data_IF_118131352524
#
_entry.id   IF_118131352524
#
_cell.length_a   1.000
_cell.length_b   1.000
_cell.length_c   1.000
_cell.angle_alpha   90.00
_cell.angle_beta   90.00
_cell.angle_gamma   90.00
#
_symmetry.space_group_name_H-M   'P 1'
#
loop_
_entity.id
_entity.type
_entity.pdbx_description
1 polymer ?
#
# COMPACT_ATOMS: atom_id res chain seq x y z
N UNK A 1 -5.19 -22.07 18.86
CA UNK A 1 -5.40 -20.70 19.29
C UNK A 1 -5.88 -19.86 18.16
N UNK A 2 -6.61 -19.25 18.05
CA UNK A 2 -7.07 -18.29 16.75
C UNK A 2 -6.71 -16.48 17.42
N UNK A 3 -5.02 -16.59 17.07
CA UNK A 3 -4.45 -14.89 16.88
C UNK A 3 -5.21 -14.31 16.06
N UNK A 4 -5.87 -13.07 16.97
CA UNK A 4 -6.37 -12.22 15.94
C UNK A 4 -5.06 -11.19 15.95
N UNK A 5 -4.69 -11.79 14.46
CA UNK A 5 -3.95 -10.54 14.15
C UNK A 5 -4.64 -9.32 13.94
N UNK A 6 -4.17 -8.27 14.66
CA UNK A 6 -3.93 -6.75 14.33
C UNK A 6 -2.97 -6.84 13.30
N UNK A 7 -3.40 -7.31 12.08
CA UNK A 7 -3.08 -6.47 10.44
C UNK A 7 -2.29 -4.71 10.93
N UNK A 8 -0.82 -4.82 11.87
CA UNK A 8 -0.40 -3.80 11.34
C UNK A 8 -0.31 -3.66 9.82
N UNK A 9 -1.64 -2.95 8.88
CA UNK A 9 -1.31 -2.49 8.28
C UNK A 9 -0.08 -1.23 8.25
N UNK A 10 1.08 -1.54 7.60
CA UNK A 10 2.19 -0.82 7.88
C UNK A 10 1.83 0.26 6.76
N UNK A 11 0.93 0.83 6.96
CA UNK A 11 1.00 1.50 5.77
C UNK A 11 2.09 2.61 5.50
N UNK A 12 2.33 2.11 4.33
CA UNK A 12 3.54 2.73 4.17
C UNK A 12 2.92 3.63 3.25
N UNK A 13 3.77 4.90 3.97
CA UNK A 13 3.41 6.49 3.10
C UNK A 13 3.67 6.18 2.02
N UNK A 14 2.52 6.23 0.91
CA UNK A 14 3.01 5.89 -0.62
C UNK A 14 4.13 6.99 -0.61
N UNK A 15 4.79 6.36 -1.00
CA UNK A 15 6.18 6.68 -1.09
C UNK A 15 5.85 8.06 -2.42
N UNK A 16 6.03 8.97 -1.82
CA UNK A 16 6.18 10.12 -2.69
C UNK A 16 6.92 9.93 -4.27
N UNK A 17 6.48 8.80 -4.81
CA UNK A 17 7.26 9.00 -6.21
C UNK A 17 6.55 10.76 -6.46
N UNK A 18 7.91 12.02 -6.68
CA UNK A 18 8.42 12.70 -6.69
C UNK A 18 7.20 13.17 -7.68
N UNK A 19 5.91 14.10 -7.77
CA UNK A 19 5.06 14.58 -8.62
C UNK A 19 5.92 15.73 -9.36
N UNK A 20 6.54 14.83 -10.62
CA UNK A 20 7.49 15.47 -11.24
C UNK A 20 6.32 17.13 -11.99
N UNK A 21 6.46 18.16 -11.12
CA UNK A 21 5.79 19.43 -11.85
C UNK A 21 6.52 19.32 -13.54
N UNK A 22 5.06 18.65 -14.03
CA UNK A 22 5.09 18.87 -16.00
C UNK A 22 5.01 19.83 -15.53
N UNK A 23 5.36 21.33 -15.68
CA UNK A 23 4.53 22.62 -16.83
C UNK A 23 4.32 22.39 -17.54
N UNK A 24 2.88 21.81 -18.21
CA UNK A 24 2.02 21.46 -19.30
C UNK A 24 2.34 23.24 -19.93
N UNK A 25 2.75 24.13 -20.68
CA UNK A 25 2.12 24.97 -21.41
C UNK A 25 1.47 24.82 -22.47
N UNK A 26 -0.09 24.82 -22.00
CA UNK A 26 -1.18 24.90 -22.83
C UNK A 26 -1.74 26.19 -22.85
N UNK A 27 -0.53 26.74 -24.32
CA UNK A 27 -1.05 28.44 -24.85
C UNK A 27 -2.37 27.77 -26.26
N UNK A 28 -3.03 27.89 -25.94
CA UNK A 28 -4.03 28.71 -27.42
C UNK A 28 -5.50 28.30 -27.07
N UNK A 29 -6.43 28.91 -26.64
CA UNK A 29 -7.73 29.04 -27.54
C UNK A 29 -8.66 30.22 -26.51
N UNK A 30 -8.35 31.78 -27.34
CA UNK A 30 -9.51 32.80 -27.55
C UNK A 30 -10.83 32.57 -26.73
N UNK A 31 -10.68 33.61 -25.87
CA UNK A 31 -11.67 34.94 -25.51
C UNK A 31 -11.10 35.84 -24.45
N UNK A 32 -11.80 36.97 -24.83
CA UNK A 32 -11.26 38.54 -24.24
C UNK A 32 -10.61 38.63 -22.82
N UNK A 33 -9.08 38.73 -23.10
CA UNK A 33 -7.98 38.42 -22.46
C UNK A 33 -7.68 39.05 -20.84
N UNK A 34 -8.59 39.75 -20.31
CA UNK A 34 -8.22 40.35 -18.82
C UNK A 34 -9.38 39.43 -17.84
N UNK A 35 -10.67 38.93 -17.80
CA UNK A 35 -11.04 37.90 -16.99
C UNK A 35 -10.70 36.84 -17.30
N UNK A 36 -9.87 36.36 -18.72
CA UNK A 36 -9.86 34.60 -18.40
C UNK A 36 -8.56 34.83 -17.89
N UNK A 37 -7.61 35.99 -17.77
CA UNK A 37 -5.86 36.10 -17.06
C UNK A 37 -6.25 35.85 -15.54
N UNK A 38 -7.63 36.90 -14.96
CA UNK A 38 -7.91 37.05 -13.41
C UNK A 38 -8.29 35.30 -12.85
N UNK A 39 -9.12 34.39 -13.75
CA UNK A 39 -9.83 33.87 -13.75
C UNK A 39 -8.69 32.43 -13.00
N UNK A 40 -7.65 32.73 -14.90
CA UNK A 40 -6.53 31.43 -14.36
C UNK A 40 -5.98 31.41 -13.76
N UNK A 41 -5.13 32.88 -12.58
CA UNK A 41 -4.32 32.88 -12.19
C UNK A 41 -5.02 32.41 -10.60
N UNK A 42 -6.39 32.55 -10.43
CA UNK A 42 -7.06 32.16 -8.89
C UNK A 42 -7.14 30.49 -9.25
N UNK A 43 -7.35 30.22 -10.31
CA UNK A 43 -7.06 28.46 -10.83
C UNK A 43 -5.96 28.16 -10.14
N UNK A 44 -4.86 28.80 -10.61
CA UNK A 44 -3.38 28.01 -10.81
C UNK A 44 -3.08 28.38 -9.14
N UNK A 45 -3.44 29.47 -8.55
CA UNK A 45 -3.08 29.67 -6.91
C UNK A 45 -3.82 28.62 -6.31
N UNK A 46 -5.25 28.12 -6.59
CA UNK A 46 -5.73 27.30 -5.78
C UNK A 46 -5.13 25.93 -5.87
N UNK A 47 -4.78 25.22 -6.85
CA UNK A 47 -4.04 24.02 -7.66
C UNK A 47 -3.18 24.20 -6.35
N UNK A 48 -2.14 25.18 -6.54
CA UNK A 48 -1.31 25.18 -6.15
C UNK A 48 -1.25 24.88 -4.57
N UNK A 49 -1.93 25.36 -3.47
CA UNK A 49 -2.48 25.63 -2.37
C UNK A 49 -3.36 23.94 -1.71
N UNK A 50 -3.76 23.85 -3.10
CA UNK A 50 -4.30 22.48 -3.02
C UNK A 50 -3.36 21.04 -2.85
N UNK A 51 -2.09 21.46 -3.77
CA UNK A 51 -1.18 20.28 -3.84
C UNK A 51 -0.26 20.76 -2.14
N UNK A 52 0.03 21.92 -2.23
CA UNK A 52 0.91 22.09 -0.57
C UNK A 52 -0.09 21.50 0.25
N UNK A 53 -1.35 21.70 0.50
CA UNK A 53 -2.04 21.16 1.38
C UNK A 53 -2.11 19.67 1.83
N UNK A 54 -2.49 19.17 0.08
CA UNK A 54 -1.84 17.61 0.10
C UNK A 54 -0.70 16.98 0.92
N UNK A 55 0.51 17.77 0.35
CA UNK A 55 1.84 17.30 0.86
C UNK A 55 2.01 17.11 2.25
N UNK A 56 1.61 18.31 2.50
CA UNK A 56 1.69 18.66 4.32
C UNK A 56 0.59 17.41 5.26
N UNK A 57 0.04 16.79 4.58
CA UNK A 57 -1.46 15.75 5.47
C UNK A 57 -2.78 16.53 5.61
N UNK A 58 -2.97 17.89 4.94
CA UNK A 58 -3.73 18.49 5.63
C UNK A 58 -4.82 18.84 4.35
N UNK A 59 -5.38 17.30 4.38
CA UNK A 59 -6.06 16.85 3.73
C UNK A 59 -7.97 17.51 3.29
N UNK A 60 -8.46 18.14 4.41
CA UNK A 60 -9.97 18.95 4.48
C UNK A 60 -9.26 19.53 3.55
N UNK A 61 -7.94 20.91 3.96
CA UNK A 61 -7.96 21.89 3.12
C UNK A 61 -7.63 21.76 2.27
N UNK A 62 -6.83 20.70 1.48
CA UNK A 62 -6.76 20.18 -0.03
C UNK A 62 -8.16 19.81 -0.54
N UNK A 63 -8.80 19.24 -0.37
CA UNK A 63 -9.69 19.19 -0.85
C UNK A 63 -10.87 20.72 -0.99
N UNK A 64 -10.80 21.79 -0.05
CA UNK A 64 -11.25 22.52 -0.50
C UNK A 64 -11.18 23.65 -1.49
N UNK A 65 -9.44 23.53 -1.64
CA UNK A 65 -8.82 24.39 -2.48
C UNK A 65 -8.97 23.80 -3.98
N UNK A 66 -8.96 22.06 -3.96
CA UNK A 66 -9.46 21.44 -5.42
C UNK A 66 -11.14 21.82 -5.36
N UNK A 67 -11.96 22.47 -4.57
CA UNK A 67 -13.31 22.27 -5.14
C UNK A 67 -13.33 24.02 -5.84
N UNK A 68 -12.58 25.00 -5.09
CA UNK A 68 -12.73 26.05 -5.85
C UNK A 68 -11.84 26.12 -6.99
N UNK A 69 -10.85 25.26 -7.47
CA UNK A 69 -10.31 25.32 -8.52
C UNK A 69 -11.15 24.45 -9.76
N UNK A 70 -12.46 24.00 -9.06
CA UNK A 70 -12.87 22.95 -10.31
C UNK A 70 -14.50 24.04 -10.53
N UNK A 71 -14.50 24.72 -9.49
CA UNK A 71 -15.34 25.77 -9.51
C UNK A 71 -15.05 26.81 -10.95
N UNK A 72 -13.99 27.40 -10.89
CA UNK A 72 -12.96 27.96 -12.15
C UNK A 72 -13.17 26.80 -13.34
N UNK A 73 -12.67 25.62 -13.59
CA UNK A 73 -12.39 25.02 -14.53
C UNK A 73 -12.75 23.37 -14.10
N UNK A 74 -13.56 22.61 -14.60
CA UNK A 74 -14.39 21.39 -14.46
C UNK A 74 -13.86 20.41 -14.97
N UNK A 75 -12.57 20.54 -16.00
CA UNK A 75 -12.55 19.37 -16.66
C UNK A 75 -11.03 19.03 -16.40
N UNK A 76 -10.57 19.10 -15.14
CA UNK A 76 -9.12 18.78 -15.14
C UNK A 76 -9.01 17.63 -14.38
N UNK A 77 -8.58 16.29 -14.79
CA UNK A 77 -8.64 15.42 -14.56
C UNK A 77 -7.41 14.78 -13.08
N UNK A 78 -6.55 16.01 -13.19
CA UNK A 78 -5.02 15.91 -12.24
C UNK A 78 -5.73 16.62 -10.92
N UNK A 79 -6.90 17.60 -10.93
CA UNK A 79 -7.48 18.06 -9.80
C UNK A 79 -8.34 17.17 -9.22
N UNK A 80 -9.29 16.40 -9.86
CA UNK A 80 -9.87 15.14 -9.69
C UNK A 80 -9.36 14.50 -9.03
N UNK A 81 -8.19 13.62 -9.80
CA UNK A 81 -7.27 12.77 -8.96
C UNK A 81 -6.58 13.02 -7.73
N UNK A 82 -6.13 14.14 -7.85
CA UNK A 82 -5.50 14.82 -6.24
C UNK A 82 -6.56 14.93 -5.21
N UNK A 83 -7.60 15.42 -5.32
CA UNK A 83 -8.95 15.75 -4.74
C UNK A 83 -9.39 14.00 -3.93
N UNK A 84 -9.54 13.19 -4.79
CA UNK A 84 -9.40 11.92 -4.95
C UNK A 84 -8.78 10.94 -3.80
N UNK A 85 -7.42 11.31 -3.89
CA UNK A 85 -6.01 11.12 -2.99
C UNK A 85 -6.53 11.86 -1.38
N UNK A 86 -6.85 12.82 -1.52
CA UNK A 86 -7.19 13.60 -0.47
C UNK A 86 -8.42 13.32 0.43
N UNK A 87 -9.77 12.33 -0.65
CA UNK A 87 -10.58 12.18 0.63
C UNK A 87 -10.60 10.56 0.97
N UNK A 88 -9.55 9.71 -0.12
CA UNK A 88 -9.07 8.61 0.48
C UNK A 88 -8.05 8.18 1.79
N UNK A 89 -7.36 9.51 1.56
CA UNK A 89 -6.58 9.65 2.94
C UNK A 89 -7.53 10.39 4.50
N UNK A 90 -8.83 10.55 4.25
CA UNK A 90 -9.54 10.55 5.17
C UNK A 90 -10.50 9.94 5.51
N UNK A 91 -10.32 8.87 4.61
CA UNK A 91 -11.22 7.38 4.84
C UNK A 91 -12.70 7.53 3.90
N UNK A 92 -12.66 8.94 3.17
CA UNK A 92 -14.50 9.14 2.37
C UNK A 92 -13.72 7.85 1.47
N UNK A 93 -13.67 6.83 0.98
CA UNK A 93 -13.34 5.63 0.20
C UNK A 93 -14.63 6.18 -1.16
N UNK A 94 -15.65 6.21 -0.79
CA UNK A 94 -16.91 6.46 -2.22
C UNK A 94 -16.76 7.76 -2.74
N UNK A 95 -16.25 8.59 -2.03
CA UNK A 95 -16.04 10.26 -2.93
C UNK A 95 -14.24 10.11 -3.33
N UNK A 96 -13.31 9.15 -3.07
CA UNK A 96 -12.40 8.93 -3.83
C UNK A 96 -12.86 8.50 -5.21
N UNK A 97 -13.79 6.89 -4.88
CA UNK A 97 -13.69 6.56 -6.10
C UNK A 97 -14.24 6.98 -7.25
N UNK A 98 -15.45 7.79 -6.77
CA UNK A 98 -16.05 8.91 -7.90
C UNK A 98 -15.03 9.78 -8.40
N UNK A 99 -14.02 10.85 -7.57
CA UNK A 99 -13.61 11.57 -8.57
C UNK A 99 -12.30 10.74 -9.01
N UNK A 100 -12.12 9.56 -8.58
CA UNK A 100 -10.94 8.43 -9.70
C UNK A 100 -11.05 8.31 -10.78
N UNK A 101 -12.87 8.46 -10.96
CA UNK A 101 -13.17 7.38 -12.22
C UNK A 101 -13.50 8.68 -13.15
N UNK A 102 -13.75 9.98 -12.58
CA UNK A 102 -13.95 11.40 -13.20
C UNK A 102 -12.20 11.59 -13.81
N UNK A 103 -11.19 11.21 -13.01
CA UNK A 103 -9.86 11.32 -13.47
C UNK A 103 -9.77 10.47 -14.74
N UNK A 104 -10.01 9.51 -14.65
CA UNK A 104 -9.87 8.46 -15.49
C UNK A 104 -11.22 8.59 -17.30
N UNK A 105 -11.85 9.32 -16.66
CA UNK A 105 -12.85 10.15 -18.10
C UNK A 105 -12.23 11.09 -18.91
N UNK A 106 -11.61 12.55 -17.73
CA UNK A 106 -10.22 13.28 -18.58
C UNK A 106 -8.95 12.84 -18.95
N UNK A 107 -8.46 11.71 -18.16
CA UNK A 107 -6.85 11.59 -18.13
C UNK A 107 -6.34 11.00 -19.53
N UNK A 108 -5.17 11.62 -19.85
CA UNK A 108 -4.53 10.70 -21.06
C UNK A 108 -4.01 9.32 -20.73
N UNK A 109 -3.83 8.55 -21.31
CA UNK A 109 -3.85 6.96 -21.04
C UNK A 109 -2.64 7.10 -20.57
N UNK A 110 -1.97 7.58 -20.02
CA UNK A 110 -0.59 7.59 -19.26
C UNK A 110 -0.18 7.57 -17.58
N UNK A 111 -1.49 7.50 -16.89
CA UNK A 111 -1.56 7.78 -15.49
C UNK A 111 -2.60 6.52 -15.21
N UNK A 112 -3.41 6.01 -16.22
CA UNK A 112 -4.43 4.98 -15.77
C UNK A 112 -4.45 4.20 -15.04
N UNK A 113 -3.17 3.64 -15.24
CA UNK A 113 -2.81 2.40 -14.65
C UNK A 113 -2.79 2.58 -12.48
N UNK A 114 -1.82 3.89 -12.39
CA UNK A 114 -2.32 3.83 -11.04
C UNK A 114 -3.49 4.21 -10.71
N UNK A 115 -4.41 4.83 -11.35
CA UNK A 115 -5.87 5.71 -10.85
C UNK A 115 -6.41 4.61 -10.94
N UNK A 116 -6.05 3.04 -11.54
CA UNK A 116 -6.99 1.71 -11.55
C UNK A 116 -6.45 1.75 -10.52
N UNK A 117 -5.00 1.89 -9.47
CA UNK A 117 -4.56 1.23 -8.50
C UNK A 117 -5.23 1.59 -7.38
N UNK A 118 -5.57 2.79 -7.49
CA UNK A 118 -6.32 4.04 -6.54
C UNK A 118 -7.50 3.41 -6.43
N UNK A 119 -8.64 3.28 -7.50
CA UNK A 119 -9.20 2.96 -7.06
C UNK A 119 -9.85 1.34 -6.84
N UNK A 120 -8.80 0.64 -7.00
CA UNK A 120 -8.96 -0.35 -6.60
C UNK A 120 -8.84 -0.85 -4.85
N UNK A 121 -7.98 -0.08 -4.43
CA UNK A 121 -7.27 -0.04 -3.05
C UNK A 121 -8.60 0.87 -1.76
N UNK A 122 -9.47 1.70 -2.39
CA UNK A 122 -10.51 2.50 -2.64
C UNK A 122 -11.95 1.61 -2.06
N UNK A 123 -12.28 0.48 -3.60
CA UNK A 123 -12.48 -1.04 -3.18
C UNK A 123 -12.51 -1.66 -1.74
N UNK A 124 -11.46 -2.39 -1.73
CA UNK A 124 -10.91 -3.03 -1.44
C UNK A 124 -11.42 -2.19 0.42
N UNK A 125 -11.26 -0.68 0.75
CA UNK A 125 -11.47 -0.34 2.17
C UNK A 125 -12.77 -0.59 2.56
N UNK A 126 -13.51 -0.80 1.52
CA UNK A 126 -15.33 -0.88 1.48
C UNK A 126 -15.69 -2.34 1.17
N UNK A 127 -14.21 -2.96 1.46
CA UNK A 127 -14.92 -4.27 1.59
C UNK A 127 -15.80 -5.41 -0.14
N UNK A 128 -15.40 -4.23 -1.15
CA UNK A 128 -15.97 -4.45 -2.60
C UNK A 128 -14.98 -5.15 -3.59
N UNK A 129 -14.71 -6.18 -2.63
CA UNK A 129 -13.47 -6.75 -3.57
C UNK A 129 -13.65 -7.31 -4.43
N UNK A 130 -14.09 -8.06 -5.52
CA UNK A 130 -15.01 -8.14 -6.73
C UNK A 130 -14.28 -7.16 -7.70
N UNK A 131 -14.71 -6.05 -6.86
CA UNK A 131 -14.27 -4.23 -7.79
C UNK A 131 -13.23 -4.36 -7.67
N UNK A 132 -12.37 -4.52 -6.43
CA UNK A 132 -10.88 -4.04 -6.03
C UNK A 132 -10.23 -5.17 -7.32
N UNK A 133 -10.06 -5.81 -7.38
CA UNK A 133 -9.69 -7.53 -8.44
C UNK A 133 -10.11 -6.93 -9.46
N UNK A 134 -10.79 -6.43 -9.68
CA UNK A 134 -11.38 -5.85 -11.76
C UNK A 134 -10.55 -4.64 -11.65
N UNK A 135 -10.38 -3.81 -10.60
CA UNK A 135 -8.96 -2.61 -11.07
C UNK A 135 -8.00 -3.19 -10.79
N UNK A 136 -7.52 -4.14 -9.91
CA UNK A 136 -6.16 -3.97 -9.90
C UNK A 136 -5.62 -4.77 -11.09
N UNK A 137 -6.78 -5.79 -12.03
CA UNK A 137 -5.91 -6.59 -13.36
C UNK A 137 -6.13 -5.68 -14.17
N UNK A 138 -6.60 -4.19 -14.09
CA UNK A 138 -6.83 -3.57 -15.04
C UNK A 138 -5.38 -2.67 -14.87
N UNK A 139 -4.88 -2.29 -14.15
CA UNK A 139 -3.47 -1.89 -13.57
C UNK A 139 -2.55 -2.44 -14.10
N UNK A 140 -2.32 -3.70 -13.55
CA UNK A 140 -1.57 -4.79 -14.07
C UNK A 140 -2.01 -5.14 -15.56
N UNK A 141 -2.67 -4.84 -16.15
CA UNK A 141 -2.77 -4.97 -18.18
C UNK A 141 -2.53 -4.01 -18.90
N UNK A 142 -2.51 -2.72 -18.09
CA UNK A 142 -1.84 -1.71 -18.41
C UNK A 142 0.15 -1.14 -18.49
N UNK A 143 0.14 -1.93 -17.24
CA UNK A 143 1.56 -2.09 -17.10
C UNK A 143 2.18 -3.23 -15.98
N UNK A 144 2.32 -4.52 -17.07
CA UNK A 144 2.59 -5.43 -16.29
C UNK A 144 4.24 -5.81 -16.04
N UNK A 145 4.93 -4.55 -16.19
CA UNK A 145 6.05 -4.97 -15.42
C UNK A 145 6.25 -4.42 -14.08
N UNK A 146 5.46 -3.41 -13.47
CA UNK A 146 5.03 -2.74 -12.30
C UNK A 146 4.93 -3.74 -11.10
N UNK A 147 5.79 -4.15 -10.08
CA UNK A 147 6.02 -5.15 -8.94
C UNK A 147 4.61 -4.88 -8.29
N UNK A 148 4.91 -3.58 -7.80
CA UNK A 148 3.45 -3.00 -6.36
C UNK A 148 2.22 -2.98 -7.24
N UNK A 149 1.93 -3.14 -8.55
CA UNK A 149 0.39 -4.03 -9.13
C UNK A 149 0.20 -5.22 -8.91
N UNK A 150 0.97 -6.18 -8.55
CA UNK A 150 1.18 -7.71 -8.00
C UNK A 150 0.91 -6.99 -6.53
N UNK A 151 1.61 -6.61 -5.54
CA UNK A 151 1.66 -6.72 -4.26
C UNK A 151 0.12 -6.43 -3.68
N UNK A 152 -0.08 -5.47 -4.22
CA UNK A 152 -1.66 -4.41 -3.65
C UNK A 152 -2.69 -5.67 -4.34
N UNK A 153 -2.39 -6.20 -5.45
CA UNK A 153 -3.49 -7.93 -5.56
C UNK A 153 -3.07 -8.52 -4.74
N UNK A 154 -2.55 -8.78 -4.43
CA UNK A 154 -1.88 -9.98 -3.75
C UNK A 154 -1.89 -9.75 -2.08
N UNK A 155 -1.67 -8.31 -1.26
CA UNK A 155 -2.64 -8.13 -0.52
C UNK A 155 -4.18 -8.18 -0.56
N UNK A 156 -4.77 -8.05 -1.25
CA UNK A 156 -6.28 -8.28 -1.38
C UNK A 156 -6.89 -10.14 -1.62
N UNK A 157 -5.87 -10.87 -1.94
CA UNK A 157 -5.62 -12.08 -2.00
C UNK A 157 -5.40 -12.74 -0.56
N UNK A 158 -4.48 -12.08 0.33
CA UNK A 158 -4.56 -12.55 1.10
C UNK A 158 -5.26 -12.19 2.32
N UNK A 159 -6.16 -11.10 2.19
CA UNK A 159 -7.14 -10.49 2.78
C UNK A 159 -8.68 -11.49 2.80
N UNK A 160 -8.26 -12.45 1.60
CA UNK A 160 -9.60 -13.44 1.05
C UNK A 160 -8.98 -14.96 1.54
N UNK A 161 -8.20 -15.11 1.82
CA UNK A 161 -7.39 -16.69 2.29
C UNK A 161 -7.32 -16.96 1.44
N UNK A 162 -6.83 -16.26 0.20
CA UNK A 162 -6.46 -17.28 -0.92
C UNK A 162 -4.56 -16.97 -1.25
N UNK A 163 -4.48 -17.93 -0.21
CA UNK A 163 -2.80 -17.96 -0.52
C UNK A 163 -2.31 -18.07 -1.04
N UNK A 164 -2.76 -19.40 -2.12
CA UNK A 164 -2.02 -19.26 -3.71
C UNK A 164 -1.43 -18.72 -4.33
N UNK A 165 -2.90 -17.46 -4.65
CA UNK A 165 -2.45 -16.36 -5.09
C UNK A 165 -2.04 -15.31 -4.66
N UNK A 166 -2.01 -15.13 -3.39
CA UNK A 166 -1.10 -14.24 -2.94
C UNK A 166 0.46 -14.44 -2.98
N UNK A 167 0.70 -15.68 -2.68
CA UNK A 167 1.93 -16.52 -3.23
C UNK A 167 2.41 -15.83 -4.44
N UNK A 168 1.44 -16.20 -5.89
CA UNK A 168 2.19 -15.71 -6.69
C UNK A 168 2.33 -14.22 -6.99
N UNK A 169 1.48 -13.57 -6.88
CA UNK A 169 1.64 -12.55 -6.80
C UNK A 169 2.61 -11.82 -5.85
N UNK A 170 2.96 -12.39 -4.89
CA UNK A 170 4.32 -11.76 -4.10
C UNK A 170 5.62 -12.23 -5.12
N UNK A 171 5.00 -13.43 -5.18
CA UNK A 171 6.55 -13.50 -5.56
C UNK A 171 6.87 -12.87 -7.19
N UNK A 172 5.82 -12.67 -7.94
CA UNK A 172 5.87 -12.11 -9.08
C UNK A 172 6.38 -10.47 -9.18
N UNK A 173 5.41 -10.01 -7.74
CA UNK A 173 5.79 -8.72 -7.60
C UNK A 173 7.82 -8.34 -6.86
N UNK A 174 7.93 -9.76 -6.12
CA UNK A 174 9.77 -9.75 -5.87
C UNK A 174 10.76 -10.15 -7.21
N UNK A 175 10.20 -10.43 -7.93
CA UNK A 175 11.05 -10.62 -9.50
C UNK A 175 11.32 -9.50 -10.28
N UNK A 176 9.59 -8.46 -9.75
CA UNK A 176 10.05 -7.15 -10.98
C UNK A 176 10.62 -6.44 -10.05
N UNK A 177 11.18 -6.06 -8.89
CA UNK A 177 11.33 -5.85 -7.94
C UNK A 177 12.97 -5.87 -8.29
N UNK A 178 13.44 -6.86 -8.31
CA UNK A 178 14.51 -7.24 -8.26
C UNK A 178 15.27 -7.22 -9.38
N UNK A 179 14.39 -7.69 -10.50
CA UNK A 179 14.69 -7.14 -12.34
C UNK A 179 14.81 -5.68 -12.43
N UNK A 180 14.26 -4.99 -12.05
CA UNK A 180 14.45 -3.30 -11.68
C UNK A 180 15.65 -2.63 -11.23
N UNK A 181 16.00 -3.17 -10.24
CA UNK A 181 16.95 -3.02 -8.87
C UNK A 181 16.45 -2.08 -7.91
N UNK A 182 15.08 -2.30 -7.85
CA UNK A 182 14.19 -1.73 -6.79
C UNK A 182 14.42 -2.23 -5.52
N UNK A 183 14.49 -1.38 -4.43
CA UNK A 183 14.31 -1.82 -3.10
C UNK A 183 13.69 -2.44 -2.80
N UNK A 184 13.58 -3.73 -1.80
CA UNK A 184 12.43 -4.72 -1.40
C UNK A 184 12.70 -4.04 0.14
N UNK A 185 12.12 -4.01 1.43
CA UNK A 185 12.00 -3.87 2.39
C UNK A 185 12.05 -4.84 3.48
N UNK A 186 12.27 -5.44 4.44
CA UNK A 186 12.27 -6.68 5.11
C UNK A 186 10.87 -7.01 5.69
N UNK A 187 9.78 -5.94 5.39
CA UNK A 187 8.54 -6.34 5.95
C UNK A 187 8.09 -7.36 4.74
N UNK A 188 8.40 -7.22 3.36
CA UNK A 188 7.59 -7.85 2.63
C UNK A 188 8.08 -9.36 2.23
N UNK A 189 9.70 -9.59 2.56
CA UNK A 189 10.06 -10.56 2.83
C UNK A 189 9.67 -11.40 3.87
N UNK A 190 9.00 -10.56 5.09
CA UNK A 190 8.11 -11.31 6.47
C UNK A 190 6.91 -11.79 6.02
N UNK A 191 6.01 -10.62 5.43
CA UNK A 191 4.89 -11.21 4.54
C UNK A 191 4.85 -12.56 3.16
N UNK A 192 5.46 -12.63 2.58
CA UNK A 192 6.27 -14.01 1.65
C UNK A 192 6.28 -14.94 2.85
N UNK A 193 7.10 -14.69 3.99
CA UNK A 193 7.16 -15.58 4.75
C UNK A 193 6.15 -16.44 5.50
N UNK A 194 5.02 -15.34 5.62
CA UNK A 194 3.72 -15.51 6.35
C UNK A 194 2.61 -16.43 5.37
N UNK A 195 2.83 -16.02 4.37
CA UNK A 195 1.80 -16.58 2.66
C UNK A 195 2.54 -18.13 3.17
N UNK A 196 3.75 -18.57 2.95
CA UNK A 196 5.08 -20.23 2.80
C UNK A 196 3.77 -21.03 4.08
N UNK A 197 4.24 -20.06 5.38
CA UNK A 197 3.64 -20.46 6.63
C UNK A 197 2.14 -21.00 6.45
N UNK A 198 1.38 -19.94 5.92
CA UNK A 198 0.36 -20.94 5.90
C UNK A 198 -0.36 -21.46 4.80
N UNK A 199 0.40 -21.85 3.54
CA UNK A 199 0.90 -22.77 3.20
C UNK A 199 1.08 -24.37 3.45
N UNK A 200 2.19 -23.92 4.87
CA UNK A 200 2.49 -25.10 5.62
C UNK A 200 3.75 -25.29 4.94
N UNK A 201 4.24 -24.34 4.11
CA UNK A 201 5.82 -24.49 3.03
C UNK A 201 6.79 -24.14 4.49
N UNK A 202 6.58 -24.52 5.53
CA UNK A 202 7.75 -23.92 6.96
C UNK A 202 9.19 -23.64 6.63
N UNK A 203 10.13 -25.01 5.69
CA UNK A 203 11.10 -24.23 4.96
C UNK A 203 11.37 -23.07 4.76
N UNK A 204 10.79 -22.98 3.90
CA UNK A 204 10.47 -21.15 2.78
C UNK A 204 9.82 -20.59 3.38
N UNK A 205 8.92 -20.17 4.14
CA UNK A 205 8.93 -19.45 5.52
C UNK A 205 9.88 -18.65 6.06
N UNK A 206 11.16 -19.76 6.67
CA UNK A 206 12.11 -19.49 7.44
C UNK A 206 12.94 -18.68 6.90
N UNK A 207 13.35 -19.43 5.50
CA UNK A 207 14.59 -18.47 4.61
C UNK A 207 13.45 -16.87 4.44
N UNK A 208 12.40 -16.82 4.32
CA UNK A 208 12.32 -15.41 3.94
C UNK A 208 11.81 -14.60 5.05
N UNK A 209 11.72 -15.28 6.09
CA UNK A 209 11.89 -14.82 8.37
C UNK A 209 13.58 -14.64 8.06
N UNK A 210 14.21 -15.16 7.97
CA UNK A 210 16.21 -14.87 7.68
C UNK A 210 16.50 -14.31 7.16
N UNK A 211 15.39 -13.72 5.87
CA UNK A 211 16.10 -12.29 4.92
C UNK A 211 15.21 -11.00 5.59
N UNK A 212 14.06 -11.04 6.01
CA UNK A 212 14.27 -10.25 7.01
C UNK A 212 14.61 -9.56 7.88
N UNK A 213 15.16 -10.62 9.05
CA UNK A 213 15.93 -10.62 10.05
C UNK A 213 17.46 -10.09 9.85
N UNK A 214 17.79 -10.15 8.24
CA UNK A 214 19.55 -9.44 8.12
C UNK A 214 19.14 -8.48 7.42
N UNK A 215 18.13 -7.64 7.47
CA UNK A 215 17.52 -6.52 6.79
C UNK A 215 17.23 -5.84 8.03
N UNK A 216 16.48 -5.89 8.76
CA UNK A 216 16.26 -5.47 10.49
C UNK A 216 16.29 -6.33 11.12
N UNK A 217 17.17 -6.93 11.94
CA UNK A 217 17.63 -7.44 13.23
C UNK A 217 17.18 -7.17 14.59
N UNK A 218 16.53 -5.88 14.68
CA UNK A 218 15.96 -5.80 15.32
C UNK A 218 14.20 -5.24 15.80
N UNK A 219 14.09 -5.94 14.50
CA UNK A 219 12.47 -6.06 14.62
C UNK A 219 12.23 -7.25 15.34
N UNK A 220 11.15 -7.62 16.66
CA UNK A 220 11.32 -8.84 17.12
C UNK A 220 10.04 -9.51 16.33
N UNK A 221 9.07 -8.72 15.93
CA UNK A 221 7.70 -9.69 14.99
C UNK A 221 8.86 -11.13 14.37
N UNK A 222 9.71 -10.19 13.47
CA UNK A 222 10.31 -11.17 12.62
C UNK A 222 10.99 -13.30 13.23
N UNK A 223 11.27 -12.61 14.57
CA UNK A 223 12.13 -13.84 15.41
C UNK A 223 10.54 -14.69 15.54
N UNK A 224 9.59 -14.15 15.92
CA UNK A 224 8.32 -14.76 16.36
C UNK A 224 7.88 -15.76 15.61
N UNK A 225 7.77 -14.90 14.00
CA UNK A 225 6.72 -15.44 13.09
C UNK A 225 8.12 -16.89 12.30
N UNK A 226 9.11 -16.75 12.45
CA UNK A 226 10.56 -17.71 12.30
C UNK A 226 10.10 -18.95 13.57
N UNK A 227 10.20 -18.29 14.33
CA UNK A 227 9.66 -19.27 15.91
C UNK A 227 8.23 -20.06 15.37
N UNK A 228 7.15 -19.59 15.10
CA UNK A 228 6.26 -20.17 14.66
C UNK A 228 6.15 -21.42 13.71
N UNK A 229 7.59 -20.91 12.71
CA UNK A 229 7.30 -22.00 10.94
C UNK A 229 8.56 -23.19 12.15
N UNK A 230 9.41 -22.64 12.82
CA UNK A 230 10.30 -23.76 13.57
C UNK A 230 9.38 -24.71 14.45
N UNK A 231 8.48 -24.24 15.27
CA UNK A 231 7.53 -24.80 15.80
C UNK A 231 6.48 -26.07 15.18
N UNK A 232 5.97 -24.96 14.20
CA UNK A 232 5.16 -26.16 13.44
C UNK A 232 6.31 -27.33 12.61
N UNK A 233 7.42 -27.66 12.64
CA UNK A 233 8.41 -28.59 12.31
C UNK A 233 9.33 -29.22 13.25
N UNK A 234 8.62 -29.15 14.26
CA UNK A 234 9.12 -29.80 15.55
C UNK A 234 10.20 -29.54 15.86
N UNK A 235 10.90 -28.42 15.99
CA UNK A 235 12.15 -27.13 16.37
C UNK A 235 12.26 -26.78 17.11
N UNK A 236 11.52 -27.43 18.81
CA UNK A 236 11.52 -26.32 19.89
C UNK A 236 12.38 -25.77 20.23
N UNK A 237 13.22 -26.39 20.23
CA UNK A 237 14.60 -25.82 21.01
C UNK A 237 15.15 -24.31 20.19
N UNK A 238 14.95 -24.26 19.42
CA UNK A 238 14.93 -23.29 18.00
C UNK A 238 14.18 -22.41 18.01
N UNK A 239 12.55 -22.84 18.33
CA UNK A 239 11.51 -21.87 17.99
C UNK A 239 11.64 -21.51 19.34
N UNK A 240 11.94 -21.72 20.41
CA UNK A 240 11.98 -20.86 21.65
C UNK A 240 12.94 -20.30 22.05
N UNK A 241 14.28 -20.41 21.24
CA UNK A 241 15.75 -19.30 21.04
C UNK A 241 14.95 -18.33 20.38
N UNK A 242 13.81 -18.24 19.27
CA UNK A 242 13.53 -17.19 18.24
C UNK A 242 12.60 -16.38 19.14
N UNK A 243 11.92 -17.07 20.07
CA UNK A 243 10.90 -16.23 21.15
C UNK A 243 11.65 -15.59 22.13
N UNK A 244 12.18 -15.95 22.37
CA UNK A 244 13.25 -15.62 23.65
C UNK A 244 14.27 -14.37 22.97
N UNK A 245 14.40 -13.92 21.87
CA UNK A 245 14.84 -12.90 20.89
C UNK A 245 13.94 -11.84 20.81
N UNK A 246 12.75 -12.66 20.35
CA UNK A 246 11.27 -11.34 20.20
C UNK A 246 10.94 -11.21 21.10
N UNK A 247 10.98 -11.78 22.48
CA UNK A 247 10.86 -10.48 23.83
C UNK A 247 11.70 -9.95 23.72
N UNK A 248 12.85 -9.99 23.79
CA UNK A 248 14.23 -9.41 24.30
C UNK A 248 14.19 -8.47 23.31
N UNK A 249 13.83 -8.37 22.23
CA UNK A 249 13.56 -7.08 21.48
C UNK A 249 12.10 -6.54 21.45
N UNK A 250 11.54 -6.86 22.78
CA UNK A 250 10.35 -5.75 23.12
C UNK A 250 9.21 -5.93 22.68
N UNK A 251 8.97 -7.34 21.96
CA UNK A 251 7.49 -7.88 21.19
C UNK A 251 6.50 -8.26 22.11
N UNK A 252 5.67 -8.04 22.35
CA UNK A 252 5.29 -7.83 23.72
C UNK A 252 4.01 -8.93 23.87
N UNK A 253 3.57 -9.46 22.46
CA UNK A 253 2.78 -10.27 22.49
C UNK A 253 3.74 -12.00 22.57
N UNK A 254 4.95 -11.74 22.39
CA UNK A 254 5.52 -13.38 22.48
C UNK A 254 5.86 -13.03 24.39
N UNK A 255 6.40 -11.29 24.92
CA UNK A 255 6.57 -11.58 26.48
C UNK A 255 5.20 -11.89 27.32
N UNK A 256 4.25 -11.67 26.79
CA UNK A 256 3.04 -12.54 27.28
C UNK A 256 2.99 -14.03 26.99
N UNK A 257 3.16 -14.56 26.10
CA UNK A 257 2.85 -15.35 25.31
C UNK A 257 4.16 -16.74 26.59
N UNK A 258 5.35 -16.16 26.59
CA UNK A 258 6.60 -16.94 27.28
C UNK A 258 6.32 -16.90 28.88
N UNK A 259 5.42 -15.98 29.05
CA UNK A 259 4.96 -15.48 30.78
C UNK A 259 3.76 -16.13 31.00
N UNK A 260 3.26 -17.05 30.41
CA UNK A 260 1.56 -17.75 30.42
C UNK A 260 2.16 -19.62 30.42
N UNK A 261 1.04 -20.24 30.95
CA UNK A 261 0.97 -21.35 31.15
C UNK A 261 1.65 -22.28 29.63
N UNK A 262 1.14 -21.83 28.37
CA UNK A 262 1.06 -22.03 27.32
C UNK A 262 2.55 -21.77 26.85
N UNK A 263 3.14 -20.54 27.63
CA UNK A 263 4.71 -20.43 26.76
C UNK A 263 5.43 -21.82 27.81
N UNK A 264 5.66 -22.31 29.21
CA UNK A 264 6.21 -23.20 30.13
C UNK A 264 6.85 -24.29 29.20
N UNK A 265 6.76 -24.98 28.30
CA UNK A 265 7.98 -25.61 27.00
C UNK A 265 8.61 -25.37 26.91
N UNK A 266 9.29 -23.67 26.98
CA UNK A 266 10.03 -23.13 26.60
C UNK A 266 11.15 -22.28 27.36
N UNK A 267 10.43 -22.96 28.54
CA UNK A 267 11.31 -22.87 30.73
C UNK A 267 11.95 -23.94 30.57
N UNK A 268 12.21 -25.17 30.03
CA UNK A 268 12.65 -26.37 30.24
C UNK A 268 13.93 -26.20 29.98
#
# INVERSE_FOLDING_TARGET
MKRKFLLNLCLFPISLLSVGFFQLNIFNLISSPAVHATNWNAYNKNVENGGRNLNNGNYQKAIDFYNKALKIYKKDGAIFYNRALSNYELGNYKEAIKDYKEALNLEDKMRSAITHLNIGNSFKEIEEFEKALFHFNKAISIKPNEGFYYQDRGYLYWELDKWDEALKDFETAKSKFLKKKEKINEYFYNDIGYVYFKLGSYNLAIDNYEKAIEMNPKEGMFYSDKGDALYELGKEDEACANYINSSELGYEEIQDYLNSSDGDWCKK
#
